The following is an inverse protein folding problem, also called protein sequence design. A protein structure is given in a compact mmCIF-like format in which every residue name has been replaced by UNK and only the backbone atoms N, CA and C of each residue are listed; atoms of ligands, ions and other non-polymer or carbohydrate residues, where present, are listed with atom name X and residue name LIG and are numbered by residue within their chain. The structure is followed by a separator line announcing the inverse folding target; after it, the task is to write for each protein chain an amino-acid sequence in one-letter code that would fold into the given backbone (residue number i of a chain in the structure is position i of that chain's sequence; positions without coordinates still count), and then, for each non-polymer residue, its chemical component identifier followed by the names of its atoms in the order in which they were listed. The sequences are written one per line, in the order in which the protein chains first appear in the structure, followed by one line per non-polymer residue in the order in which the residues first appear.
data_IF_238557314235
#
_entry.id   IF_238557314235
#
_cell.length_a   1.000
_cell.length_b   1.000
_cell.length_c   1.000
_cell.angle_alpha   90.00
_cell.angle_beta   90.00
_cell.angle_gamma   90.00
#
_symmetry.space_group_name_H-M   'P 1'
#
loop_
_entity.id
_entity.type
_entity.pdbx_description
1 polymer ?
#
# COMPACT_ATOMS: atom_id res chain seq x y z
N UNK A 1 1.16 3.82 11.04
CA UNK A 1 2.11 4.26 11.98
C UNK A 1 2.93 5.37 10.65
N UNK A 2 4.04 5.81 11.57
CA UNK A 2 4.61 7.63 10.69
C UNK A 2 6.16 6.76 10.08
N UNK A 3 6.48 6.76 9.27
CA UNK A 3 7.69 6.93 8.41
C UNK A 3 7.95 8.13 7.66
N UNK A 4 9.74 8.19 7.81
CA UNK A 4 9.96 9.16 6.94
C UNK A 4 10.71 8.68 6.08
N UNK A 5 10.19 9.28 4.65
CA UNK A 5 11.34 9.49 3.93
C UNK A 5 11.81 10.82 3.16
N UNK A 6 12.95 11.45 3.51
CA UNK A 6 13.65 12.57 3.15
C UNK A 6 13.04 13.37 2.39
N UNK A 7 12.12 14.72 2.20
CA UNK A 7 12.24 15.33 3.40
C UNK A 7 10.82 14.71 4.11
N UNK A 8 9.75 14.10 3.45
CA UNK A 8 8.59 14.49 4.21
C UNK A 8 8.45 12.65 4.76
N UNK A 9 7.49 12.98 5.73
CA UNK A 9 6.68 11.84 6.67
C UNK A 9 5.31 10.96 5.52
N UNK A 10 5.45 10.07 5.83
CA UNK A 10 4.18 8.76 5.11
C UNK A 10 3.78 8.05 6.39
N UNK A 11 2.74 7.38 6.10
CA UNK A 11 2.19 6.27 6.78
C UNK A 11 2.32 5.59 5.79
N UNK A 12 3.09 4.13 6.76
CA UNK A 12 3.00 2.82 6.09
C UNK A 12 2.65 1.53 6.99
N UNK A 13 2.24 0.37 6.77
CA UNK A 13 1.58 -0.86 7.00
C UNK A 13 2.41 -1.73 6.07
N UNK A 14 2.53 -2.75 6.83
CA UNK A 14 3.40 -4.02 6.69
C UNK A 14 2.47 -5.06 6.01
N UNK A 15 1.80 -5.49 5.06
CA UNK A 15 1.01 -6.44 4.52
C UNK A 15 1.40 -7.73 5.21
N UNK A 16 1.24 -8.81 6.09
CA UNK A 16 1.21 -10.01 6.68
C UNK A 16 0.92 -10.79 5.70
N UNK A 17 -0.18 -10.85 5.06
CA UNK A 17 -0.68 -12.14 4.67
C UNK A 17 -2.56 -12.32 5.30
N UNK A 18 -1.86 -11.91 6.73
CA UNK A 18 -3.42 -12.27 7.81
C UNK A 18 -4.19 -11.19 8.18
N UNK A 19 -3.14 -9.97 8.51
CA UNK A 19 -4.25 -8.59 8.14
C UNK A 19 -4.60 -8.06 7.10
N UNK A 20 -5.46 -8.50 6.19
CA UNK A 20 -5.91 -7.58 4.86
C UNK A 20 -7.07 -7.07 5.29
N UNK A 21 -7.66 -7.28 6.90
CA UNK A 21 -9.05 -5.93 7.06
C UNK A 21 -8.61 -4.36 7.60
N UNK A 22 -6.91 -5.18 8.22
CA UNK A 22 -6.57 -3.88 8.66
C UNK A 22 -5.91 -3.18 7.07
N UNK A 23 -5.15 -3.51 6.26
CA UNK A 23 -4.73 -3.10 4.98
C UNK A 23 -5.94 -1.81 4.22
N UNK A 24 -7.46 -2.73 4.31
CA UNK A 24 -8.68 -2.22 3.93
C UNK A 24 -8.68 -1.21 4.37
N UNK A 25 -8.86 -0.74 6.04
CA UNK A 25 -9.51 -0.04 6.67
C UNK A 25 -8.18 1.09 6.81
N UNK A 26 -6.82 0.83 6.54
CA UNK A 26 -5.66 2.07 6.36
C UNK A 26 -5.75 2.35 5.30
N UNK A 27 -6.27 1.95 3.61
CA UNK A 27 -6.57 2.51 2.83
C UNK A 27 -7.97 3.16 2.54
N UNK A 28 -8.92 3.20 3.48
CA UNK A 28 -10.15 3.71 3.45
C UNK A 28 -10.34 5.13 2.98
N UNK A 29 -11.19 5.43 1.89
CA UNK A 29 -10.85 6.56 1.18
C UNK A 29 -10.07 7.27 0.59
N UNK A 30 -8.53 6.36 0.36
CA UNK A 30 -7.39 6.43 -0.55
C UNK A 30 -7.11 5.80 -1.67
N UNK A 31 -7.86 4.08 -1.29
CA UNK A 31 -7.73 3.41 -2.42
C UNK A 31 -8.46 2.36 -2.05
N UNK A 32 -9.61 1.91 -3.01
CA UNK A 32 -10.03 0.42 -3.08
C UNK A 32 -8.87 -0.69 -2.98
N UNK A 33 -9.09 -1.62 -2.45
CA UNK A 33 -8.59 -2.96 -2.16
C UNK A 33 -9.40 -4.06 -2.66
N UNK A 34 -9.23 -4.99 -3.35
CA UNK A 34 -10.25 -6.29 -3.72
C UNK A 34 -9.27 -7.22 -3.81
N UNK A 35 -9.74 -8.54 -4.00
CA UNK A 35 -9.19 -10.03 -4.14
C UNK A 35 -8.96 -10.08 -5.60
N UNK A 36 -8.02 -10.70 -6.25
CA UNK A 36 -8.46 -11.25 -7.14
C UNK A 36 -7.71 -12.68 -7.87
N UNK A 37 -8.57 -13.10 -8.49
CA UNK A 37 -8.86 -14.74 -8.90
C UNK A 37 -7.70 -14.77 -9.76
N UNK A 38 -6.94 -13.96 -10.72
CA UNK A 38 -6.43 -13.84 -11.97
C UNK A 38 -5.51 -15.42 -12.45
N UNK A 39 -4.38 -14.94 -11.69
CA UNK A 39 -3.14 -16.14 -11.90
C UNK A 39 -2.38 -16.24 -10.02
N UNK A 40 -2.47 -15.78 -9.56
CA UNK A 40 -2.00 -16.01 -7.89
C UNK A 40 -2.78 -15.59 -6.98
N UNK A 41 -3.53 -16.02 -5.94
CA UNK A 41 -4.10 -15.77 -4.64
C UNK A 41 -3.60 -14.53 -3.79
N UNK A 42 -4.25 -13.23 -4.93
CA UNK A 42 -3.54 -11.86 -3.78
C UNK A 42 -4.64 -11.06 -4.25
N UNK A 43 -4.24 -9.80 -3.92
CA UNK A 43 -5.07 -8.96 -3.10
C UNK A 43 -4.40 -7.87 -4.33
N UNK A 44 -5.30 -6.43 -4.95
CA UNK A 44 -5.00 -5.92 -5.49
C UNK A 44 -5.27 -4.30 -4.82
N UNK A 45 -4.62 -3.21 -4.46
CA UNK A 45 -4.63 -1.76 -4.22
C UNK A 45 -5.08 -1.36 -5.64
N UNK A 46 -6.28 -1.01 -6.04
CA UNK A 46 -6.79 0.15 -6.80
C UNK A 46 -7.11 1.59 -6.39
N UNK A 47 -5.92 2.83 -6.81
CA UNK A 47 -5.89 4.39 -6.73
C UNK A 47 -6.76 4.95 -7.47
N UNK A 48 -8.02 4.26 -8.28
CA UNK A 48 -8.84 4.59 -9.47
C UNK A 48 -10.05 5.43 -8.66
N UNK A 49 -9.56 7.11 -8.66
CA UNK A 49 -10.70 7.80 -8.75
C UNK A 49 -11.46 7.47 -10.01
N UNK A 50 -12.63 6.83 -9.81
CA UNK A 50 -13.57 5.94 -11.06
C UNK A 50 -13.61 6.22 -12.09
N UNK A 51 -12.70 7.52 -12.70
CA UNK A 51 -13.27 8.08 -14.20
C UNK A 51 -11.68 7.82 -14.96
N UNK A 52 -10.55 7.72 -14.29
CA UNK A 52 -9.32 7.50 -15.04
C UNK A 52 -8.76 5.91 -14.90
N UNK A 53 -9.34 5.19 -16.51
CA UNK A 53 -8.81 3.99 -16.95
C UNK A 53 -7.04 3.42 -16.71
N UNK A 54 -6.24 4.62 -16.49
CA UNK A 54 -5.11 4.66 -16.65
C UNK A 54 -4.48 4.47 -15.03
N UNK A 55 -5.16 4.75 -14.44
CA UNK A 55 -4.62 4.60 -12.92
C UNK A 55 -3.90 3.15 -12.59
N UNK A 56 -2.85 3.08 -11.91
CA UNK A 56 -1.94 1.94 -11.65
C UNK A 56 -3.06 1.25 -10.38
N UNK A 57 -3.17 0.05 -11.10
CA UNK A 57 -3.02 -1.25 -9.95
C UNK A 57 -1.99 -1.77 -9.29
N UNK A 58 -2.02 -1.96 -8.10
CA UNK A 58 -0.45 -2.58 -7.44
C UNK A 58 -1.31 -3.96 -6.72
N UNK A 59 -0.48 -4.54 -7.10
CA UNK A 59 -0.70 -6.24 -6.74
C UNK A 59 0.39 -6.46 -5.11
N UNK A 60 -0.37 -7.20 -4.16
CA UNK A 60 0.06 -6.74 -2.96
C UNK A 60 0.11 -8.04 -2.20
N UNK A 61 1.52 -8.75 -1.39
CA UNK A 61 2.12 -9.94 -1.30
C UNK A 61 2.45 -9.95 -0.18
N UNK A 62 2.36 -10.92 0.69
CA UNK A 62 3.23 -11.01 1.95
C UNK A 62 4.39 -9.76 2.23
N UNK A 63 4.75 -9.38 2.97
CA UNK A 63 5.88 -8.71 3.21
C UNK A 63 6.17 -7.61 2.47
N UNK A 64 4.94 -6.72 1.82
CA UNK A 64 4.61 -5.76 1.12
C UNK A 64 4.23 -5.00 1.89
N UNK A 65 4.81 -3.14 2.05
CA UNK A 65 4.72 -2.32 3.08
C UNK A 65 3.26 -1.54 2.09
N UNK A 66 2.43 -1.10 2.33
CA UNK A 66 1.28 -0.57 1.77
C UNK A 66 1.74 1.11 2.36
N UNK A 67 1.80 2.22 1.33
CA UNK A 67 2.51 3.64 1.94
C UNK A 67 1.54 4.61 1.45
N UNK A 68 0.87 5.29 2.42
CA UNK A 68 -0.22 6.51 1.91
C UNK A 68 1.46 7.84 2.06
N UNK A 69 1.37 8.58 1.47
CA UNK A 69 2.00 9.78 1.08
C UNK A 69 0.59 11.05 0.35
N UNK A 70 0.57 11.98 0.89
CA UNK A 70 -0.18 13.04 0.43
C UNK A 70 -1.24 12.86 -0.12
N UNK A 71 -1.95 11.97 -0.37
CA UNK A 71 -3.05 11.52 -0.91
C UNK A 71 -2.61 10.24 -1.92
N UNK A 72 -1.47 9.85 -2.11
CA UNK A 72 -0.58 8.54 -3.12
C UNK A 72 -1.00 7.38 -2.22
N UNK A 73 -1.25 6.67 -2.83
CA UNK A 73 -1.16 4.80 -2.53
C UNK A 73 0.22 4.41 -3.55
N UNK A 74 1.09 3.91 -2.78
CA UNK A 74 2.15 2.90 -3.02
C UNK A 74 2.63 1.95 -2.34
N UNK A 75 2.85 0.73 -3.22
CA UNK A 75 3.05 -0.66 -2.75
C UNK A 75 4.87 -0.76 -2.89
N UNK A 76 5.43 -1.39 -1.72
CA UNK A 76 6.75 -1.39 -1.88
C UNK A 76 6.83 -2.60 -1.10
N UNK A 77 7.94 -3.74 -1.62
CA UNK A 77 8.58 -4.87 -1.21
C UNK A 77 9.40 -4.60 0.31
N UNK A 78 9.54 -4.91 1.06
CA UNK A 78 10.42 -4.44 2.81
C UNK A 78 11.69 -4.10 2.87
N UNK A 79 11.89 -4.96 2.06
CA UNK A 79 13.51 -4.72 1.84
C UNK A 79 14.00 -3.33 0.94
N UNK A 80 13.22 -3.20 0.14
CA UNK A 80 13.44 -1.68 -0.44
C UNK A 80 12.79 -0.50 -0.08
N UNK A 81 11.87 -0.45 1.13
CA UNK A 81 11.01 0.02 2.12
C UNK A 81 12.14 0.20 2.87
N UNK A 82 12.94 -0.82 4.01
CA UNK A 82 13.74 -0.58 5.07
C UNK A 82 14.88 0.31 4.96
N UNK A 83 15.01 0.27 3.09
CA UNK A 83 16.14 0.96 2.74
C UNK A 83 16.36 2.26 2.21
N UNK A 84 14.95 2.95 2.36
CA UNK A 84 14.45 4.44 2.03
C UNK A 84 14.22 5.04 3.12
N UNK A 85 13.35 4.29 3.76
CA UNK A 85 12.04 4.87 5.38
C UNK A 85 12.89 4.92 6.44
N UNK A 86 12.93 5.59 7.27
CA UNK A 86 13.10 5.31 8.57
C UNK A 86 12.37 5.43 9.61
N UNK A 87 12.02 5.07 10.65
CA UNK A 87 10.75 4.38 11.30
C UNK A 87 10.64 5.98 12.52
N UNK A 88 9.61 6.95 12.45
CA UNK A 88 9.32 8.06 13.11
C UNK A 88 8.67 7.75 14.67
N UNK A 89 9.41 8.02 15.53
CA UNK A 89 8.90 7.83 17.17
C UNK A 89 7.68 8.29 17.44
#
# INVERSE_FOLDING_TARGET
MKWRQRPHEVEAMLYTGDNINEIIDFLKGSADVYYSDYEENYYAVDKSDRDDYETPIFDIFPNDFVIKDGGKVDVKYKKDFLSQYEKVQ
#
